data_IF_515081885259
#
_entry.id   IF_515081885259
#
_cell.length_a   1.000
_cell.length_b   1.000
_cell.length_c   1.000
_cell.angle_alpha   90.00
_cell.angle_beta   90.00
_cell.angle_gamma   90.00
#
_symmetry.space_group_name_H-M   'P 1'
#
loop_
_entity.id
_entity.type
_entity.pdbx_description
1 polymer ?
#
# COMPACT_ATOMS: atom_id res chain seq x y z
N UNK A 1 -23.06 27.49 -62.99
CA UNK A 1 -22.71 26.86 -61.39
C UNK A 1 -21.44 26.17 -61.14
N UNK A 2 -20.27 26.78 -60.88
CA UNK A 2 -19.46 26.38 -60.88
C UNK A 2 -19.99 25.33 -59.64
N UNK A 3 -19.00 24.43 -59.37
CA UNK A 3 -19.22 23.25 -58.13
C UNK A 3 -17.52 23.31 -57.39
N UNK A 4 -17.84 23.83 -56.53
CA UNK A 4 -16.56 24.03 -55.81
C UNK A 4 -16.05 22.41 -55.23
N UNK A 5 -14.64 22.63 -55.58
CA UNK A 5 -14.40 21.16 -55.27
C UNK A 5 -13.67 21.17 -53.99
N UNK A 6 -14.30 20.65 -52.76
CA UNK A 6 -13.73 20.66 -51.71
C UNK A 6 -12.35 20.19 -51.46
N UNK A 7 -11.39 20.75 -51.27
CA UNK A 7 -9.85 20.52 -51.06
C UNK A 7 -10.23 19.12 -49.51
N UNK A 8 -9.56 18.20 -49.65
CA UNK A 8 -9.85 16.60 -48.60
C UNK A 8 -8.38 17.27 -47.89
N UNK A 9 -8.39 18.00 -47.42
CA UNK A 9 -7.19 18.14 -46.01
C UNK A 9 -7.16 17.02 -45.66
N UNK A 10 -6.41 16.51 -45.98
CA UNK A 10 -6.06 15.09 -45.03
C UNK A 10 -4.95 15.03 -44.16
N UNK A 11 -4.56 14.44 -43.47
CA UNK A 11 -3.73 13.97 -42.26
C UNK A 11 -2.50 13.59 -42.87
N UNK A 12 -1.22 14.96 -42.70
CA UNK A 12 -0.09 14.22 -43.54
C UNK A 12 0.46 13.18 -42.32
N UNK A 13 1.39 12.30 -43.34
CA UNK A 13 2.54 11.51 -42.13
C UNK A 13 3.34 12.37 -41.48
N UNK A 14 3.98 13.58 -41.90
CA UNK A 14 4.55 14.64 -40.82
C UNK A 14 4.09 15.16 -39.55
N UNK A 15 2.44 15.53 -39.83
CA UNK A 15 1.72 15.63 -38.79
C UNK A 15 1.92 14.17 -37.40
N UNK A 16 1.44 13.24 -37.78
CA UNK A 16 1.60 11.49 -37.02
C UNK A 16 2.68 11.66 -36.35
N UNK A 17 4.27 12.06 -37.42
CA UNK A 17 5.41 11.69 -36.99
C UNK A 17 5.50 12.60 -35.74
N UNK A 18 5.67 13.56 -35.51
CA UNK A 18 5.42 14.82 -34.65
C UNK A 18 4.78 14.65 -33.33
N UNK A 19 3.64 14.15 -33.82
CA UNK A 19 2.62 13.59 -33.05
C UNK A 19 3.26 12.74 -31.91
N UNK A 20 3.70 11.97 -32.53
CA UNK A 20 4.03 10.38 -31.67
C UNK A 20 5.26 10.45 -30.87
N UNK A 21 6.16 11.39 -31.86
CA UNK A 21 7.61 11.75 -31.19
C UNK A 21 7.43 12.62 -29.68
N UNK A 22 6.47 13.58 -29.74
CA UNK A 22 6.24 14.54 -28.49
C UNK A 22 5.56 13.52 -27.63
N UNK A 23 4.28 12.65 -27.81
CA UNK A 23 4.30 11.44 -26.80
C UNK A 23 4.92 10.59 -26.21
N UNK A 24 6.13 10.18 -27.56
CA UNK A 24 7.11 9.61 -27.12
C UNK A 24 7.82 9.96 -25.53
N UNK A 25 8.06 11.34 -25.78
CA UNK A 25 8.62 12.48 -24.68
C UNK A 25 8.24 12.79 -23.14
N UNK A 26 6.88 12.94 -23.62
CA UNK A 26 5.75 12.75 -22.31
C UNK A 26 6.01 11.21 -21.78
N UNK A 27 5.47 10.16 -22.03
CA UNK A 27 5.87 9.29 -21.63
C UNK A 27 6.44 8.33 -20.88
N UNK A 28 8.03 9.01 -21.85
CA UNK A 28 9.29 9.07 -20.74
C UNK A 28 9.33 9.12 -19.34
N UNK A 29 9.00 10.47 -19.17
CA UNK A 29 8.91 11.05 -17.79
C UNK A 29 7.81 10.93 -17.22
N UNK A 30 6.49 10.26 -17.84
CA UNK A 30 5.24 10.57 -17.20
C UNK A 30 5.28 8.74 -16.30
N UNK A 31 6.00 7.67 -17.26
CA UNK A 31 6.13 6.52 -16.18
C UNK A 31 6.47 6.09 -15.30
N UNK A 32 7.62 6.83 -14.86
CA UNK A 32 8.62 6.63 -13.77
C UNK A 32 7.73 7.43 -12.71
N UNK A 33 7.62 8.59 -13.03
CA UNK A 33 6.85 9.35 -11.72
C UNK A 33 5.73 8.88 -11.62
N UNK A 34 4.54 8.17 -12.56
CA UNK A 34 3.25 7.95 -12.09
C UNK A 34 3.46 6.59 -11.12
N UNK A 35 4.71 5.41 -11.79
CA UNK A 35 5.05 4.28 -10.67
C UNK A 35 5.29 4.15 -9.31
N UNK A 36 5.80 5.78 -9.23
CA UNK A 36 6.53 5.97 -7.96
C UNK A 36 5.53 6.22 -7.04
N UNK A 37 4.63 7.27 -7.31
CA UNK A 37 3.33 7.75 -6.79
C UNK A 37 2.31 6.60 -6.43
N UNK A 38 2.46 6.11 -7.47
CA UNK A 38 1.21 4.55 -7.18
C UNK A 38 1.53 3.52 -6.14
N UNK A 39 3.30 3.69 -5.91
CA UNK A 39 3.42 2.55 -5.31
C UNK A 39 3.55 3.53 -3.61
N UNK A 40 3.84 4.71 -3.27
CA UNK A 40 3.51 5.53 -2.28
C UNK A 40 2.02 5.59 -1.93
N UNK A 41 1.32 5.75 -2.71
CA UNK A 41 -0.56 5.23 -2.28
C UNK A 41 -0.66 4.01 -1.67
N UNK A 42 -0.09 3.21 -2.14
CA UNK A 42 -0.35 1.74 -2.19
C UNK A 42 0.14 1.20 -0.26
N UNK A 43 1.22 1.67 -0.43
CA UNK A 43 1.88 1.60 1.10
C UNK A 43 0.95 2.43 2.29
N UNK A 44 0.44 4.20 1.84
CA UNK A 44 -0.05 4.78 2.72
C UNK A 44 -1.57 3.91 2.84
N UNK A 45 -1.93 3.41 2.52
CA UNK A 45 -3.36 2.29 2.38
C UNK A 45 -3.14 1.02 2.81
N UNK A 46 -2.14 0.50 2.88
CA UNK A 46 -1.55 -0.58 3.88
C UNK A 46 -1.43 -0.10 5.39
N UNK A 47 -0.94 0.85 5.40
CA UNK A 47 -0.27 1.84 6.94
C UNK A 47 -2.02 2.17 7.52
N UNK A 48 -2.94 2.59 6.51
CA UNK A 48 -4.08 2.93 7.27
C UNK A 48 -4.80 1.73 7.65
N UNK A 49 -4.75 0.68 7.14
CA UNK A 49 -5.13 -0.62 7.05
C UNK A 49 -4.87 -1.40 8.76
N UNK A 50 -3.12 -1.28 8.38
CA UNK A 50 -2.37 -1.39 9.49
C UNK A 50 -2.60 -0.82 10.93
N UNK A 51 -2.98 0.21 11.25
CA UNK A 51 -3.41 1.05 11.94
C UNK A 51 -4.96 0.98 12.52
N UNK A 52 -5.69 0.61 11.43
CA UNK A 52 -7.09 0.00 11.37
C UNK A 52 -7.56 -1.59 11.98
N UNK A 53 -6.11 -2.26 12.03
CA UNK A 53 -5.90 -3.45 12.72
C UNK A 53 -5.85 -3.16 13.98
N UNK A 54 -4.50 -2.66 14.45
CA UNK A 54 -4.52 -1.97 15.73
C UNK A 54 -5.60 -1.55 16.48
N UNK A 55 -6.20 -0.85 15.85
CA UNK A 55 -7.82 -0.12 16.83
C UNK A 55 -8.50 -1.05 16.73
N UNK A 56 -8.77 -2.45 15.92
CA UNK A 56 -9.58 -3.44 16.38
C UNK A 56 -8.87 -4.39 17.56
N UNK A 57 -7.70 -4.57 17.63
CA UNK A 57 -7.08 -5.17 18.18
C UNK A 57 -7.11 -4.63 19.45
N UNK A 58 -7.07 -3.41 19.79
CA UNK A 58 -6.66 -2.65 20.97
C UNK A 58 -8.39 -2.81 21.86
N UNK A 59 -9.41 -3.04 21.31
CA UNK A 59 -10.74 -3.13 21.33
C UNK A 59 -10.74 -5.11 21.49
N UNK A 60 -10.28 -5.74 21.44
CA UNK A 60 -10.48 -6.52 21.64
C UNK A 60 -9.51 -7.69 22.71
N UNK A 61 -8.63 -6.44 22.96
CA UNK A 61 -7.52 -6.50 23.82
C UNK A 61 -8.28 -6.06 25.59
N UNK A 62 -9.12 -4.66 25.46
CA UNK A 62 -9.96 -4.19 26.69
C UNK A 62 -11.05 -5.51 26.58
N UNK A 63 -11.84 -5.63 26.05
CA UNK A 63 -12.88 -6.50 26.44
C UNK A 63 -12.01 -7.97 26.43
N UNK A 64 -11.29 -8.33 26.71
CA UNK A 64 -10.84 -10.03 26.67
C UNK A 64 -11.87 -11.19 26.01
N UNK A 65 -12.15 -10.24 24.98
CA UNK A 65 -13.49 -11.19 23.73
C UNK A 65 -12.89 -10.81 22.30
N UNK A 66 -13.00 -11.81 21.53
CA UNK A 66 -13.03 -11.87 20.25
C UNK A 66 -14.54 -11.50 19.84
N UNK A 67 -13.71 -10.60 18.52
CA UNK A 67 -15.23 -9.71 17.84
C UNK A 67 -15.26 -10.33 16.25
N UNK A 68 -14.57 -11.42 15.92
CA UNK A 68 -14.76 -11.71 14.76
C UNK A 68 -13.83 -11.57 13.88
N UNK A 69 -13.13 -10.34 13.98
CA UNK A 69 -12.21 -9.46 13.48
C UNK A 69 -10.71 -9.91 13.98
N UNK A 70 -11.03 -9.73 15.03
CA UNK A 70 -9.17 -9.42 15.90
C UNK A 70 -9.93 -11.06 16.87
N UNK A 71 -8.82 -12.05 16.82
CA UNK A 71 -9.03 -13.14 18.20
C UNK A 71 -7.83 -13.05 19.22
N UNK A 72 -8.36 -12.73 20.62
CA UNK A 72 -7.97 -13.09 21.78
C UNK A 72 -7.15 -14.25 22.45
N UNK A 73 -5.89 -14.29 22.37
CA UNK A 73 -5.46 -15.09 23.25
C UNK A 73 -5.22 -14.40 25.07
N UNK A 74 -6.23 -15.29 25.70
CA UNK A 74 -6.33 -15.06 27.04
C UNK A 74 -4.91 -15.75 27.44
N UNK A 75 -4.54 -16.95 26.98
CA UNK A 75 -2.66 -17.55 27.71
C UNK A 75 -1.64 -16.52 27.22
N UNK A 76 -1.56 -16.34 26.01
CA UNK A 76 -0.27 -15.43 25.95
C UNK A 76 -0.53 -13.72 25.57
N UNK A 77 -2.05 -13.60 26.41
CA UNK A 77 -2.44 -11.87 26.16
C UNK A 77 -1.59 -11.28 24.95
N UNK A 78 -1.95 -12.08 23.54
CA UNK A 78 -1.83 -11.43 22.63
C UNK A 78 -3.34 -11.06 21.97
N UNK A 79 -3.29 -10.16 20.72
CA UNK A 79 -4.39 -10.43 19.61
C UNK A 79 -4.15 -10.07 18.39
N UNK A 80 -4.61 -11.35 17.59
CA UNK A 80 -4.87 -11.18 16.32
C UNK A 80 -5.84 -11.02 15.54
N UNK A 81 -5.71 -9.94 14.57
CA UNK A 81 -6.14 -9.21 13.45
C UNK A 81 -5.95 -10.02 12.55
N UNK A 82 -7.35 -10.97 11.86
CA UNK A 82 -6.91 -11.54 10.45
C UNK A 82 -7.37 -11.08 9.21
N UNK A 83 -6.77 -11.00 8.23
CA UNK A 83 -7.81 -10.55 6.85
C UNK A 83 -7.40 -8.76 6.75
N UNK A 84 -5.71 -9.13 7.11
CA UNK A 84 -5.61 -7.01 6.94
C UNK A 84 -4.68 -7.11 5.75
N UNK A 85 -5.55 -6.16 4.57
CA UNK A 85 -5.23 -6.26 3.27
C UNK A 85 -4.20 -4.95 3.35
N UNK A 86 -3.04 -5.68 2.86
CA UNK A 86 -2.33 -4.89 1.95
C UNK A 86 -2.01 -5.27 0.72
N UNK A 87 -1.41 -3.78 0.30
CA UNK A 87 -0.98 -3.33 -0.92
C UNK A 87 0.56 -3.33 -1.20
N UNK A 88 1.12 -3.84 -1.62
CA UNK A 88 2.37 -3.21 -1.85
C UNK A 88 2.77 -4.07 -3.54
N UNK A 89 4.10 -3.58 -4.11
CA UNK A 89 4.12 -3.89 -5.51
C UNK A 89 5.62 -4.54 -5.52
N UNK A 90 6.26 -3.85 -4.45
CA UNK A 90 7.81 -4.28 -4.26
C UNK A 90 8.50 -4.26 -3.16
N UNK A 91 9.34 -5.44 -3.02
CA UNK A 91 9.79 -5.80 -2.05
C UNK A 91 10.90 -4.78 -1.64
N UNK A 92 10.96 -3.40 -1.79
CA UNK A 92 11.77 -2.63 -1.38
C UNK A 92 12.14 -2.57 -0.44
N UNK A 93 11.21 -2.47 0.01
CA UNK A 93 11.15 -1.85 1.82
C UNK A 93 10.56 -0.12 2.16
N UNK A 94 9.93 -0.03 1.19
CA UNK A 94 9.87 1.20 1.11
C UNK A 94 8.25 1.67 2.32
N UNK A 95 8.01 0.52 2.87
CA UNK A 95 6.58 0.75 4.19
C UNK A 95 7.71 0.83 4.96
N UNK A 96 8.64 0.68 5.49
CA UNK A 96 9.54 0.37 6.90
C UNK A 96 11.03 0.36 6.73
N UNK A 97 11.55 1.86 6.77
CA UNK A 97 12.96 1.74 6.64
C UNK A 97 13.49 3.65 6.87
N UNK A 98 14.78 3.33 6.62
CA UNK A 98 15.49 4.95 6.66
C UNK A 98 15.25 5.82 5.85
N UNK A 99 13.60 5.78 4.48
CA UNK A 99 13.69 6.82 3.60
C UNK A 99 12.21 7.49 4.06
N UNK A 100 11.26 6.71 4.94
CA UNK A 100 9.90 7.18 5.08
C UNK A 100 8.99 6.50 5.83
N UNK A 101 9.30 6.63 7.03
CA UNK A 101 8.88 5.95 8.66
C UNK A 101 7.49 6.39 8.50
N UNK A 102 6.78 5.35 7.49
CA UNK A 102 5.05 5.93 8.71
C UNK A 102 4.49 5.56 9.83
N UNK A 103 4.62 6.40 10.12
CA UNK A 103 4.24 6.18 12.06
C UNK A 103 2.85 5.39 11.92
N UNK A 104 3.32 4.13 12.90
CA UNK A 104 2.75 3.43 13.32
C UNK A 104 2.60 3.15 14.95
N UNK A 105 1.34 3.13 16.01
CA UNK A 105 1.16 3.25 16.97
C UNK A 105 1.94 2.01 17.72
N UNK A 106 2.40 1.05 17.17
CA UNK A 106 2.99 -0.10 17.37
C UNK A 106 4.32 -0.27 16.79
N UNK A 107 5.25 -1.24 17.27
CA UNK A 107 6.76 -1.35 17.11
C UNK A 107 6.58 -2.57 16.45
N UNK A 108 6.89 -2.41 14.83
CA UNK A 108 7.16 -4.08 14.38
C UNK A 108 8.76 -4.16 13.98
N UNK A 109 8.99 -5.11 13.99
CA UNK A 109 10.73 -5.87 14.03
C UNK A 109 10.69 -5.67 11.66
N UNK A 110 11.77 -5.37 11.32
CA UNK A 110 11.96 -5.34 10.23
C UNK A 110 11.98 -6.41 9.54
N UNK A 111 11.92 -7.47 9.87
CA UNK A 111 11.10 -9.02 9.11
C UNK A 111 9.74 -9.10 8.81
N UNK A 112 8.93 -8.76 9.88
CA UNK A 112 7.32 -8.56 9.80
C UNK A 112 7.22 -7.26 9.10
N UNK A 113 7.54 -6.12 9.15
CA UNK A 113 7.78 -5.03 8.41
C UNK A 113 7.45 -4.99 6.66
N UNK A 114 8.69 -6.11 6.42
CA UNK A 114 8.62 -6.62 4.73
C UNK A 114 7.58 -7.48 4.31
N UNK A 115 6.56 -8.26 5.06
CA UNK A 115 5.16 -9.08 5.13
C UNK A 115 4.63 -7.85 4.84
N UNK A 116 4.59 -6.96 4.95
CA UNK A 116 3.19 -5.70 4.97
C UNK A 116 3.46 -4.97 3.50
N UNK A 117 4.80 -4.71 3.00
CA UNK A 117 5.56 -4.63 2.10
C UNK A 117 5.42 -5.68 0.79
N UNK A 118 4.25 -6.47 1.02
CA UNK A 118 4.58 -7.45 0.14
C UNK A 118 4.47 -7.30 -1.60
N UNK A 119 5.28 -7.55 -2.56
CA UNK A 119 4.94 -7.32 -3.91
C UNK A 119 3.38 -8.25 -4.88
N UNK A 120 2.64 -8.20 -3.89
CA UNK A 120 1.10 -8.41 -4.75
C UNK A 120 0.51 -8.07 -3.67
N UNK A 121 -1.02 -7.37 -3.71
CA UNK A 121 -1.94 -7.36 -2.82
C UNK A 121 -2.57 -8.27 -2.53
N UNK A 122 -2.73 -9.14 -1.32
CA UNK A 122 -2.89 -9.81 -0.39
C UNK A 122 -3.71 -9.75 1.26
N UNK A 123 -3.85 -10.45 1.93
CA UNK A 123 -4.39 -10.64 3.12
C UNK A 123 -3.34 -11.16 3.86
N UNK A 124 -3.56 -10.52 5.69
CA UNK A 124 -2.22 -11.22 6.26
C UNK A 124 -2.79 -10.85 7.70
N UNK A 125 -2.26 -11.86 8.15
CA UNK A 125 -2.42 -11.23 9.79
C UNK A 125 -1.78 -11.09 10.63
N UNK A 126 -2.20 -9.72 11.50
CA UNK A 126 -1.03 -9.08 12.28
C UNK A 126 -1.42 -9.11 13.69
N UNK A 127 -0.46 -10.07 14.12
CA UNK A 127 -0.78 -10.53 15.81
C UNK A 127 0.30 -9.15 17.18
N UNK A 128 -0.72 -8.54 17.92
CA UNK A 128 -0.50 -7.87 18.70
C UNK A 128 -0.12 -7.99 20.18
N UNK A 129 0.75 -7.92 20.10
CA UNK A 129 1.32 -8.00 21.99
C UNK A 129 1.93 -6.69 22.44
N UNK A 130 1.48 -6.43 24.26
CA UNK A 130 1.75 -5.41 24.65
C UNK A 130 2.42 -5.82 25.89
N UNK A 131 3.37 -5.07 26.26
CA UNK A 131 4.43 -4.97 26.77
C UNK A 131 3.75 -4.46 28.34
N UNK A 132 3.57 -4.71 29.45
CA UNK A 132 3.20 -4.20 30.84
C UNK A 132 4.48 -3.53 31.48
N UNK A 133 5.97 -3.94 30.75
CA UNK A 133 6.85 -3.18 31.84
C UNK A 133 7.10 -2.19 30.93
N UNK A 134 7.35 -1.74 29.37
CA UNK A 134 7.58 -0.79 28.76
C UNK A 134 6.62 -0.02 28.04
N UNK A 135 5.29 -0.39 28.07
CA UNK A 135 4.38 0.31 27.62
C UNK A 135 4.41 0.12 26.42
N UNK A 136 4.88 -0.49 25.69
CA UNK A 136 4.79 -0.42 24.26
C UNK A 136 4.15 -1.87 23.75
N UNK A 137 3.48 -1.43 22.38
CA UNK A 137 2.91 -2.72 21.48
C UNK A 137 3.69 -3.10 20.53
N UNK A 138 4.26 -4.55 20.48
CA UNK A 138 4.90 -4.89 19.35
C UNK A 138 4.05 -6.01 18.61
N UNK A 139 4.05 -5.81 17.26
CA UNK A 139 3.33 -6.55 16.40
C UNK A 139 4.31 -7.68 15.46
N UNK A 140 3.75 -8.94 14.79
CA UNK A 140 4.64 -9.98 14.85
C UNK A 140 3.22 -9.93 12.78
N UNK A 141 3.85 -10.38 11.40
CA UNK A 141 2.86 -10.22 10.74
C UNK A 141 3.09 -11.73 10.34
N UNK A 142 2.05 -12.66 9.95
CA UNK A 142 1.39 -14.27 9.67
C UNK A 142 1.11 -13.91 8.29
N UNK A 143 1.61 -14.81 7.19
CA UNK A 143 1.06 -14.53 5.94
C UNK A 143 0.52 -15.59 5.48
#
# INVERSE_FOLDING_TARGET
MLKKMRERKGFTLAELLIVVAIIGVLVAIAIPIFTAQLEKSRDAVTASNARAAYAEACVAKLTEEDNGKADYNETEKTVTVSDVVVKGESDNGAFYGTSKSIDLPFTIADADAKKLDKASSGKVAITFSWSNTDNTCTATVAE
#
